data_IF_234384117868
#
_entry.id   IF_234384117868
#
_cell.length_a   1.000
_cell.length_b   1.000
_cell.length_c   1.000
_cell.angle_alpha   90.00
_cell.angle_beta   90.00
_cell.angle_gamma   90.00
#
_symmetry.space_group_name_H-M   'P 1'
#
loop_
_entity.id
_entity.type
_entity.pdbx_description
1 polymer ?
#
# COMPACT_ATOMS: atom_id res chain seq x y z
N UNK A 1 -12.47 15.42 4.73
CA UNK A 1 -11.76 14.43 5.79
C UNK A 1 -10.43 13.79 4.77
N UNK A 2 -9.44 13.49 5.86
CA UNK A 2 -8.38 12.68 5.41
C UNK A 2 -8.34 11.47 5.71
N UNK A 3 -8.63 10.73 4.56
CA UNK A 3 -8.51 8.94 4.43
C UNK A 3 -7.06 8.35 4.25
N UNK A 4 -6.42 7.80 5.13
CA UNK A 4 -5.23 6.94 5.06
C UNK A 4 -5.89 5.68 4.84
N UNK A 5 -5.21 5.24 3.55
CA UNK A 5 -5.40 3.69 2.90
C UNK A 5 -4.16 2.72 3.02
N UNK A 6 -4.33 1.93 3.50
CA UNK A 6 -2.84 1.22 3.81
C UNK A 6 -3.55 -0.07 3.25
N UNK A 7 -2.24 -0.22 2.15
CA UNK A 7 -1.82 -1.88 1.57
C UNK A 7 -0.16 -2.28 2.06
N UNK A 8 -0.66 -3.71 2.60
CA UNK A 8 0.46 -4.38 3.21
C UNK A 8 0.89 -5.72 2.22
N UNK A 9 1.80 -5.82 1.74
CA UNK A 9 2.42 -7.25 1.25
C UNK A 9 3.28 -7.74 1.93
N UNK A 10 3.68 -9.47 2.35
CA UNK A 10 4.71 -10.17 2.09
C UNK A 10 5.42 -11.14 1.04
N UNK A 11 7.04 -10.64 0.68
CA UNK A 11 6.98 -11.24 -0.89
C UNK A 11 7.06 -13.28 -0.24
N UNK A 12 7.51 -13.57 -1.59
CA UNK A 12 8.27 -14.99 -1.17
C UNK A 12 9.78 -14.53 -0.27
N UNK A 13 10.28 -15.77 0.28
CA UNK A 13 11.83 -15.42 1.29
C UNK A 13 13.02 -14.97 0.29
N UNK A 14 13.31 -13.70 0.44
CA UNK A 14 14.43 -13.32 0.04
C UNK A 14 14.20 -12.07 -1.15
N UNK A 15 12.34 -11.92 -1.68
CA UNK A 15 12.20 -11.23 -2.72
C UNK A 15 11.54 -9.86 -2.28
N UNK A 16 11.80 -9.25 -1.09
CA UNK A 16 11.45 -8.16 -0.66
C UNK A 16 11.82 -6.81 -1.28
N UNK A 17 13.56 -6.93 -1.65
CA UNK A 17 13.42 -5.73 -2.50
C UNK A 17 12.90 -5.54 -3.98
N UNK A 18 12.50 -6.62 -4.42
CA UNK A 18 11.69 -6.97 -5.72
C UNK A 18 10.32 -6.56 -5.48
N UNK A 19 10.01 -6.97 -4.35
CA UNK A 19 8.63 -6.57 -3.96
C UNK A 19 8.33 -4.83 -3.65
N UNK A 20 9.24 -4.55 -3.15
CA UNK A 20 9.40 -2.51 -3.00
C UNK A 20 9.73 -1.88 -4.25
N UNK A 21 10.45 -2.76 -5.30
CA UNK A 21 10.83 -2.14 -6.48
C UNK A 21 9.02 -1.99 -7.30
N UNK A 22 8.61 -3.22 -7.59
CA UNK A 22 7.37 -3.57 -7.78
C UNK A 22 6.23 -2.26 -7.03
N UNK A 23 6.17 -2.31 -5.87
CA UNK A 23 5.35 -1.66 -5.02
C UNK A 23 5.71 -0.11 -5.66
N UNK A 24 6.99 0.39 -5.43
CA UNK A 24 6.80 1.69 -5.93
C UNK A 24 6.90 2.38 -7.21
N UNK A 25 6.71 0.80 -7.99
CA UNK A 25 6.64 1.04 -9.82
C UNK A 25 5.28 1.63 -10.13
N UNK A 26 4.23 1.18 -9.09
CA UNK A 26 2.73 1.15 -9.55
C UNK A 26 2.19 2.78 -9.21
N UNK A 27 1.86 2.93 -10.21
CA UNK A 27 0.90 4.31 -10.31
C UNK A 27 -0.34 4.13 -10.13
N UNK A 28 -0.78 5.32 -10.07
CA UNK A 28 -2.31 5.65 -9.16
C UNK A 28 -2.84 6.32 -10.24
N UNK A 29 -4.04 6.59 -10.58
CA UNK A 29 -4.93 6.97 -11.49
C UNK A 29 -5.08 8.47 -11.03
N UNK A 30 -5.18 8.25 -9.85
CA UNK A 30 -4.91 10.25 -9.07
C UNK A 30 -3.87 9.63 -9.02
N UNK A 31 -3.38 11.24 -8.25
CA UNK A 31 -1.99 11.42 -7.28
C UNK A 31 -3.01 11.87 -5.83
N UNK A 32 -2.64 10.90 -4.75
CA UNK A 32 -2.78 11.32 -3.23
C UNK A 32 -1.76 12.49 -2.88
N UNK A 33 -2.08 13.02 -1.72
CA UNK A 33 -1.93 14.00 -0.73
C UNK A 33 -0.49 13.84 -0.69
N UNK A 34 -0.49 12.39 0.11
CA UNK A 34 0.92 11.87 0.65
C UNK A 34 0.66 10.53 0.12
N UNK A 35 1.85 10.14 -0.20
CA UNK A 35 2.31 8.58 -0.43
C UNK A 35 3.81 8.59 0.07
N UNK A 36 3.87 7.31 1.08
CA UNK A 36 4.58 6.82 1.53
C UNK A 36 5.07 4.91 2.01
N UNK A 37 5.92 4.72 1.74
CA UNK A 37 6.50 3.43 1.90
C UNK A 37 7.73 2.94 2.47
N UNK A 38 7.71 1.75 3.30
CA UNK A 38 7.87 1.02 4.39
C UNK A 38 8.30 -0.04 4.06
N UNK A 39 9.49 -0.56 4.61
CA UNK A 39 9.96 -2.04 4.53
C UNK A 39 10.06 -2.57 5.90
N UNK A 40 9.78 -3.74 6.04
CA UNK A 40 9.83 -4.44 7.68
C UNK A 40 10.26 -5.68 7.82
N UNK A 41 10.99 -6.36 8.91
CA UNK A 41 11.51 -7.61 8.74
C UNK A 41 10.40 -8.69 8.04
N UNK A 42 11.06 -9.92 7.42
CA UNK A 42 10.16 -10.59 6.87
C UNK A 42 9.66 -10.27 5.52
N UNK A 43 10.56 -9.78 4.69
CA UNK A 43 10.45 -9.29 2.94
C UNK A 43 8.89 -8.84 3.27
N UNK A 44 8.25 -7.80 4.03
CA UNK A 44 7.18 -6.86 4.07
C UNK A 44 7.52 -5.69 4.07
N UNK A 45 6.44 -5.31 2.79
CA UNK A 45 6.33 -3.80 2.52
C UNK A 45 5.08 -3.36 2.53
N UNK A 46 5.08 -1.71 3.25
CA UNK A 46 3.83 -1.63 3.71
C UNK A 46 4.04 0.38 2.61
N UNK A 47 2.77 0.14 2.11
CA UNK A 47 2.15 1.29 1.21
C UNK A 47 1.29 2.11 2.34
N UNK A 48 1.22 3.51 2.05
CA UNK A 48 -0.13 3.85 2.91
C UNK A 48 0.29 5.34 2.05
N UNK A 49 -1.48 5.36 1.68
CA UNK A 49 -1.88 6.96 1.20
C UNK A 49 -2.87 7.87 1.54
N UNK A 50 -2.59 8.96 1.32
CA UNK A 50 -3.57 9.81 1.80
C UNK A 50 -4.50 10.48 1.24
N UNK A 51 -5.75 10.49 1.74
CA UNK A 51 -6.39 11.46 0.56
C UNK A 51 -7.43 12.02 0.82
N UNK A 52 -7.82 13.40 0.76
CA UNK A 52 -9.25 14.63 1.11
C UNK A 52 -10.42 13.79 0.46
N UNK A 53 -10.83 13.11 0.72
CA UNK A 53 -12.39 12.09 0.72
C UNK A 53 -13.05 11.63 1.36
N UNK A 54 -14.53 11.51 1.04
CA UNK A 54 -15.20 10.64 2.58
C UNK A 54 -14.67 9.03 2.56
N UNK A 55 -14.99 8.76 3.65
CA UNK A 55 -14.38 7.04 4.15
C UNK A 55 -14.48 6.72 3.43
N UNK A 56 -15.99 6.34 2.70
CA UNK A 56 -16.11 5.24 1.95
C UNK A 56 -16.38 5.74 0.28
N UNK A 57 -15.48 6.48 0.13
CA UNK A 57 -15.09 6.81 -1.52
C UNK A 57 -14.21 6.10 -2.07
N UNK A 58 -14.61 5.53 -3.55
CA UNK A 58 -13.77 5.02 -4.23
C UNK A 58 -12.48 5.90 -4.56
N UNK A 59 -11.40 5.02 -3.95
CA UNK A 59 -10.38 5.43 -4.17
C UNK A 59 -9.44 4.60 -4.60
N UNK A 60 -8.35 4.47 -5.36
CA UNK A 60 -7.10 4.23 -6.46
C UNK A 60 -6.79 3.31 -5.17
N UNK A 61 -6.30 1.87 -5.55
CA UNK A 61 -5.30 1.22 -4.52
C UNK A 61 -4.65 0.42 -5.43
N UNK A 62 -3.47 0.02 -4.87
CA UNK A 62 -2.44 -0.50 -5.12
C UNK A 62 -2.82 -2.34 -5.40
N UNK A 63 -2.59 -2.75 -6.40
CA UNK A 63 -2.86 -4.19 -7.46
C UNK A 63 -3.11 -5.19 -6.48
N UNK A 64 -2.70 -6.28 -6.39
CA UNK A 64 -2.44 -7.70 -6.32
C UNK A 64 -0.75 -7.59 -6.89
N UNK A 65 -0.37 -7.76 -6.27
CA UNK A 65 1.04 -8.71 -7.30
C UNK A 65 1.06 -10.51 -7.57
N UNK A 66 2.06 -10.24 -8.62
CA UNK A 66 1.54 -12.05 -9.00
C UNK A 66 2.47 -12.70 -7.88
N UNK A 67 1.14 -13.66 -8.03
CA UNK A 67 1.32 -14.78 -6.50
C UNK A 67 3.27 -15.47 -6.96
N UNK A 68 4.12 -15.32 -8.04
CA UNK A 68 5.46 -15.57 -7.69
C UNK A 68 6.16 -14.46 -6.90
N UNK A 69 5.79 -13.13 -6.55
CA UNK A 69 6.40 -12.15 -6.15
C UNK A 69 6.08 -11.98 -4.04
N UNK A 70 4.50 -12.86 -3.91
CA UNK A 70 3.93 -12.60 -2.98
C UNK A 70 3.40 -14.23 -2.28
N UNK A 71 3.88 -14.43 -1.07
CA UNK A 71 3.20 -15.62 0.10
C UNK A 71 1.50 -15.77 -0.06
N UNK A 72 0.83 -14.44 0.05
CA UNK A 72 -0.25 -14.57 0.57
C UNK A 72 -0.87 -13.48 -0.34
N UNK A 73 -1.92 -12.99 -0.26
CA UNK A 73 -3.46 -12.16 -0.56
C UNK A 73 -2.31 -10.68 0.20
N UNK A 74 -2.79 -9.44 -0.27
CA UNK A 74 -2.47 -8.36 0.62
C UNK A 74 -3.26 -7.85 1.27
N UNK A 75 -2.83 -7.21 2.12
CA UNK A 75 -4.23 -6.79 3.38
C UNK A 75 -3.94 -5.04 2.77
N UNK A 76 -5.18 -4.66 3.34
CA UNK A 76 -6.18 -3.21 3.04
C UNK A 76 -6.78 -3.23 3.92
N UNK A 77 -6.44 -1.90 4.50
CA UNK A 77 -7.31 -1.09 5.85
C UNK A 77 -7.28 0.46 5.47
N UNK A 78 -8.86 0.80 5.90
CA UNK A 78 -9.10 2.68 5.84
C UNK A 78 -8.75 2.88 7.35
N UNK A 79 -8.42 3.78 7.15
CA UNK A 79 -8.60 4.54 8.43
C UNK A 79 -8.71 6.15 8.81
N UNK A 80 -9.54 6.94 9.73
CA UNK A 80 -9.75 8.25 9.50
C UNK A 80 -8.36 8.88 9.75
N UNK A 81 -7.87 10.29 9.46
CA UNK A 81 -6.88 10.73 10.11
C UNK A 81 -7.64 11.59 11.00
N UNK A 82 -7.03 11.33 12.55
CA UNK A 82 -7.23 12.54 13.80
C UNK A 82 -6.42 13.14 14.09
N UNK A 83 -6.94 14.41 13.93
CA UNK A 83 -5.79 16.11 14.19
C UNK A 83 -5.30 15.44 15.95
N UNK A 84 -3.54 15.66 15.89
CA UNK A 84 -3.24 15.52 17.26
C UNK A 84 -3.08 16.63 17.91
#
# INVERSE_FOLDING_TARGET
MTVALMWEARAVEGRGEALLTWARAQDLAVTPLRRETFRAPQDRVLVITWWDAAYDAVLPELPEPDGELVTRAVHRWRFESVPG
#
